data_IF_971651059437
#
_entry.id   IF_971651059437
#
_cell.length_a   1.000
_cell.length_b   1.000
_cell.length_c   1.000
_cell.angle_alpha   90.00
_cell.angle_beta   90.00
_cell.angle_gamma   90.00
#
_symmetry.space_group_name_H-M   'P 1'
#
loop_
_entity.id
_entity.type
_entity.pdbx_description
1 polymer ?
#
# COMPACT_ATOMS: atom_id res chain seq x y z
N UNK A 1 -11.71 -17.63 17.60
CA UNK A 1 -13.28 -17.62 18.21
C UNK A 1 -13.34 -18.61 19.29
N UNK A 2 -12.38 -19.81 19.87
CA UNK A 2 -12.51 -20.34 21.10
C UNK A 2 -13.68 -22.35 20.65
N UNK A 3 -13.83 -21.91 19.29
CA UNK A 3 -14.59 -23.15 18.46
C UNK A 3 -13.37 -24.37 18.82
N UNK A 4 -13.73 -25.64 19.07
CA UNK A 4 -13.03 -26.94 18.71
C UNK A 4 -12.42 -26.99 17.46
N UNK A 5 -11.37 -26.90 17.63
CA UNK A 5 -10.71 -27.29 15.89
C UNK A 5 -10.36 -28.71 15.61
N UNK A 6 -10.59 -29.47 14.92
CA UNK A 6 -9.99 -30.59 14.86
C UNK A 6 -8.63 -30.87 14.78
N UNK A 7 -7.98 -31.96 15.21
CA UNK A 7 -6.24 -31.69 15.24
C UNK A 7 -5.40 -32.06 13.46
N UNK A 8 -6.39 -32.40 12.67
CA UNK A 8 -6.09 -32.73 11.35
C UNK A 8 -5.70 -31.15 10.99
N UNK A 9 -6.92 -30.23 11.19
CA UNK A 9 -6.98 -28.85 10.96
C UNK A 9 -6.61 -27.64 11.75
N UNK A 10 -5.63 -28.17 13.21
CA UNK A 10 -5.01 -27.40 13.67
C UNK A 10 -3.56 -27.51 12.39
N UNK A 11 -2.93 -28.45 12.25
CA UNK A 11 -1.60 -28.35 11.12
C UNK A 11 -1.78 -28.13 10.13
N UNK A 12 -2.88 -27.94 9.77
CA UNK A 12 -2.36 -27.79 8.06
C UNK A 12 -3.54 -25.80 8.49
N UNK A 13 -3.59 -25.86 9.42
CA UNK A 13 -4.10 -24.18 9.78
C UNK A 13 -2.54 -23.16 10.22
N UNK A 14 -2.04 -23.85 10.36
CA UNK A 14 -0.38 -23.63 10.45
C UNK A 14 0.63 -23.18 9.46
N UNK A 15 -0.03 -23.64 8.04
CA UNK A 15 0.49 -23.36 7.01
C UNK A 15 -0.21 -22.87 5.84
N UNK A 16 -1.69 -22.55 6.88
CA UNK A 16 -2.61 -22.17 5.74
C UNK A 16 -2.16 -20.70 4.80
N UNK A 17 -1.95 -19.85 6.15
CA UNK A 17 -1.59 -18.38 5.50
C UNK A 17 -0.44 -18.49 4.91
N UNK A 18 0.75 -19.37 4.63
CA UNK A 18 1.86 -19.08 3.78
C UNK A 18 1.34 -20.18 2.59
N UNK A 19 0.60 -21.20 1.99
CA UNK A 19 0.29 -21.76 1.28
C UNK A 19 -0.99 -20.42 0.72
N UNK A 20 -1.84 -19.50 1.05
CA UNK A 20 -2.55 -18.36 0.53
C UNK A 20 -1.44 -17.75 0.09
N UNK A 21 -0.48 -16.84 0.77
CA UNK A 21 0.46 -16.24 0.53
C UNK A 21 1.05 -16.04 -0.59
N UNK A 22 1.47 -17.55 -0.61
CA UNK A 22 2.58 -18.17 -1.75
C UNK A 22 1.49 -18.62 -3.10
N UNK A 23 0.19 -18.63 -3.12
CA UNK A 23 -0.90 -18.70 -3.95
C UNK A 23 -1.09 -17.01 -4.61
N UNK A 24 -1.04 -16.44 -3.99
CA UNK A 24 -1.24 -15.01 -3.73
C UNK A 24 -0.37 -14.48 -4.79
N UNK A 25 0.76 -14.43 -4.46
CA UNK A 25 2.20 -14.06 -4.69
C UNK A 25 2.23 -15.01 -6.41
N UNK A 26 2.47 -16.20 -6.38
CA UNK A 26 2.33 -16.89 -7.43
C UNK A 26 1.55 -15.91 -8.90
N UNK A 27 0.17 -16.30 -8.19
CA UNK A 27 -0.92 -15.61 -9.28
C UNK A 27 -0.66 -13.89 -9.52
N UNK A 28 -0.35 -13.33 -9.01
CA UNK A 28 -0.39 -11.63 -9.12
C UNK A 28 0.98 -11.30 -9.85
N UNK A 29 2.34 -12.31 -9.28
CA UNK A 29 3.25 -12.07 -10.27
C UNK A 29 4.22 -13.08 -11.18
N UNK A 30 3.73 -14.20 -11.34
CA UNK A 30 3.81 -15.52 -12.19
C UNK A 30 3.51 -14.99 -13.68
N UNK A 31 4.49 -14.83 -14.22
CA UNK A 31 4.65 -14.60 -15.82
C UNK A 31 3.47 -15.88 -16.64
N UNK A 32 2.95 -16.45 -16.45
CA UNK A 32 2.05 -17.78 -17.11
C UNK A 32 0.80 -17.24 -17.16
N UNK A 33 0.49 -16.30 -16.87
CA UNK A 33 -0.76 -15.20 -17.51
C UNK A 33 -0.02 -13.63 -17.83
N UNK A 34 -0.37 -13.17 -19.35
CA UNK A 34 0.30 -11.67 -19.23
C UNK A 34 -0.14 -10.45 -18.39
N UNK A 35 -0.36 -10.72 -17.18
CA UNK A 35 -0.36 -9.59 -16.47
C UNK A 35 1.15 -9.56 -15.38
N UNK A 36 1.84 -8.48 -15.90
CA UNK A 36 3.00 -8.16 -14.94
C UNK A 36 2.73 -7.73 -13.78
N UNK A 37 3.10 -7.80 -13.19
CA UNK A 37 3.29 -7.07 -11.28
C UNK A 37 2.53 -6.11 -11.21
N UNK A 38 2.76 -4.99 -12.46
CA UNK A 38 2.05 -3.65 -12.34
C UNK A 38 0.86 -3.90 -12.76
N UNK A 39 0.37 -4.60 -13.74
CA UNK A 39 -0.98 -4.84 -14.02
C UNK A 39 -1.79 -5.24 -12.91
N UNK A 40 -1.58 -6.15 -12.61
CA UNK A 40 -1.85 -7.40 -11.29
C UNK A 40 -2.43 -6.12 -10.13
N UNK A 41 -1.25 -5.35 -9.57
CA UNK A 41 -1.58 -4.08 -8.67
C UNK A 41 -2.25 -3.01 -9.26
N UNK A 42 -2.53 -2.51 -10.67
CA UNK A 42 -3.21 -1.94 -11.14
C UNK A 42 -4.97 -2.00 -11.20
N UNK A 43 -4.78 -3.21 -11.62
CA UNK A 43 -6.46 -3.91 -11.01
C UNK A 43 -7.08 -4.23 -10.18
N UNK A 44 -6.19 -4.50 -9.00
CA UNK A 44 -6.64 -4.89 -7.61
C UNK A 44 -6.98 -3.41 -6.87
N UNK A 45 -5.75 -2.80 -6.93
CA UNK A 45 -6.01 -1.08 -5.78
C UNK A 45 -4.91 -0.13 -6.50
N UNK A 46 -4.91 -0.31 -7.90
CA UNK A 46 -4.84 0.74 -8.63
C UNK A 46 -5.81 2.38 -8.62
N UNK A 47 -7.07 1.94 -7.87
CA UNK A 47 -7.76 3.20 -7.95
C UNK A 47 -7.88 3.69 -6.63
N UNK A 48 -7.24 2.92 -5.71
CA UNK A 48 -6.98 3.37 -4.02
C UNK A 48 -5.83 3.94 -3.64
N UNK A 49 -4.82 3.55 -4.84
CA UNK A 49 -3.25 4.28 -4.94
C UNK A 49 -3.28 5.73 -5.76
N UNK A 50 -4.33 5.77 -6.74
CA UNK A 50 -4.84 7.15 -6.60
C UNK A 50 -5.88 7.80 -6.25
N UNK A 51 -6.66 7.28 -5.34
CA UNK A 51 -6.99 8.20 -4.26
C UNK A 51 -6.10 8.61 -3.01
N UNK A 52 -4.99 7.71 -2.73
CA UNK A 52 -3.99 8.60 -2.14
C UNK A 52 -3.13 9.30 -2.48
N UNK A 53 -2.65 9.41 -3.62
CA UNK A 53 -2.04 10.03 -4.42
C UNK A 53 -3.00 11.49 -4.31
N UNK A 54 -3.78 11.60 -5.20
CA UNK A 54 -4.69 13.14 -5.07
C UNK A 54 -4.90 13.63 -3.84
N UNK A 55 -5.31 12.88 -2.60
CA UNK A 55 -4.75 13.35 -1.41
C UNK A 55 -3.85 14.29 -1.02
N UNK A 56 -2.41 13.83 -1.39
CA UNK A 56 -1.62 13.99 -1.02
C UNK A 56 -1.06 15.14 -1.80
N UNK A 57 -1.48 14.92 -3.23
CA UNK A 57 -1.57 15.96 -3.92
C UNK A 57 -2.16 17.66 -3.73
N UNK A 58 -3.38 16.97 -3.39
CA UNK A 58 -4.21 18.59 -2.82
C UNK A 58 -3.45 18.70 -1.56
N UNK A 59 -3.30 18.22 -1.30
CA UNK A 59 -2.12 18.76 0.28
C UNK A 59 -0.82 19.42 -0.12
N UNK A 60 -0.36 19.07 -0.98
CA UNK A 60 1.05 19.57 -1.26
C UNK A 60 0.58 20.87 -2.06
N UNK A 61 -0.47 20.85 -3.29
CA UNK A 61 -0.85 22.29 -3.85
C UNK A 61 -1.35 23.38 -2.82
N UNK A 62 -2.16 22.69 -1.67
CA UNK A 62 -2.17 23.62 -0.50
C UNK A 62 -1.18 24.44 -0.25
N UNK A 63 -0.08 23.57 0.62
CA UNK A 63 0.97 23.83 0.97
C UNK A 63 1.64 25.28 0.16
N UNK A 64 1.78 24.82 -0.75
CA UNK A 64 2.81 25.78 -1.56
C UNK A 64 2.01 27.03 -2.11
N UNK A 65 0.75 26.82 -2.39
CA UNK A 65 0.24 27.93 -3.19
C UNK A 65 -0.38 28.54 -1.62
N UNK A 66 -0.82 28.56 -0.44
CA UNK A 66 -1.15 28.97 0.98
C UNK A 66 -2.55 29.47 0.52
N UNK A 67 -3.22 29.03 -0.58
CA UNK A 67 -4.17 29.56 -0.49
C UNK A 67 -5.12 28.26 0.09
N UNK A 68 -5.46 28.65 1.64
CA UNK A 68 -6.82 28.24 2.08
C UNK A 68 -7.99 27.54 1.11
N UNK A 69 -8.47 27.60 -0.09
CA UNK A 69 -9.48 27.38 -0.73
C UNK A 69 -9.74 25.81 -1.12
N UNK A 70 -9.18 24.98 -0.75
CA UNK A 70 -9.29 23.48 -0.53
C UNK A 70 -9.51 22.50 0.30
N UNK A 71 -10.55 22.10 0.64
CA UNK A 71 -10.93 21.13 2.23
C UNK A 71 -10.24 20.16 1.99
N UNK A 72 -9.09 20.06 2.94
CA UNK A 72 -8.56 18.03 2.78
C UNK A 72 -8.68 18.37 4.03
N UNK A 73 -8.30 16.92 4.67
CA UNK A 73 -8.65 15.69 5.89
C UNK A 73 -6.48 15.95 6.25
N UNK A 74 -6.79 15.82 7.17
CA UNK A 74 -5.40 15.55 8.30
C UNK A 74 -5.38 14.05 8.52
N UNK A 75 -6.60 13.39 7.94
CA UNK A 75 -6.69 12.09 8.19
C UNK A 75 -7.66 10.84 7.73
N UNK A 76 -7.22 10.16 6.95
CA UNK A 76 -8.38 9.25 5.86
C UNK A 76 -7.87 8.17 6.10
N UNK A 77 -9.42 7.38 6.53
CA UNK A 77 -9.17 5.75 6.79
C UNK A 77 -10.13 5.41 5.56
N UNK A 78 -9.82 4.05 5.14
CA UNK A 78 -9.97 3.19 4.50
C UNK A 78 -10.26 1.55 4.88
N UNK A 79 -11.44 1.47 5.30
CA UNK A 79 -11.86 -0.16 5.59
C UNK A 79 -11.75 -0.80 4.23
N UNK A 80 -10.34 -1.82 4.47
CA UNK A 80 -10.54 -2.33 2.82
C UNK A 80 -10.39 -4.21 3.13
N UNK A 81 -10.21 -4.90 2.43
CA UNK A 81 -9.82 -6.58 2.88
C UNK A 81 -8.60 -7.12 2.91
N UNK A 82 -8.27 -8.29 3.17
CA UNK A 82 -6.79 -8.53 3.59
C UNK A 82 -6.22 -8.22 2.12
N UNK A 83 -6.57 -9.40 1.03
CA UNK A 83 -6.39 -8.92 -0.32
C UNK A 83 -5.71 -7.07 -0.99
N UNK A 84 -6.40 -6.33 -0.23
CA UNK A 84 -6.32 -5.23 -0.33
C UNK A 84 -5.08 -4.79 0.39
N UNK A 85 -4.76 -5.34 1.48
CA UNK A 85 -3.19 -5.01 2.22
C UNK A 85 -2.26 -5.94 1.48
N UNK A 86 -2.49 -6.70 1.05
CA UNK A 86 -0.95 -7.90 0.51
C UNK A 86 -1.10 -7.13 -1.16
N UNK A 87 -1.83 -6.72 -1.95
CA UNK A 87 -2.05 -5.72 -2.61
C UNK A 87 -0.93 -4.52 -2.58
N UNK A 88 -1.36 -4.19 -2.05
CA UNK A 88 -0.57 -2.46 -1.47
C UNK A 88 0.82 -2.85 -1.02
N UNK A 89 0.99 -4.21 -0.03
CA UNK A 89 2.63 -4.62 0.42
C UNK A 89 3.08 -4.91 -1.13
N UNK A 90 2.55 -5.79 -1.91
CA UNK A 90 2.93 -5.79 -3.24
C UNK A 90 3.50 -4.98 -4.84
N UNK A 91 2.42 -3.94 -4.26
CA UNK A 91 2.47 -2.23 -4.85
C UNK A 91 3.92 -1.83 -4.45
N UNK A 92 4.81 -1.89 -2.91
CA UNK A 92 5.43 -0.96 -2.30
C UNK A 92 6.74 -2.22 -1.98
N UNK A 93 6.76 -3.36 -2.72
CA UNK A 93 8.08 -4.18 -3.22
C UNK A 93 8.22 -4.82 -1.84
N UNK A 94 6.77 -4.78 -0.86
CA UNK A 94 6.93 -5.07 0.45
C UNK A 94 6.15 -6.77 1.04
N UNK A 95 5.67 -7.03 0.11
CA UNK A 95 5.44 -8.28 0.39
C UNK A 95 6.16 -9.62 0.69
N UNK A 96 5.73 -9.51 2.57
CA UNK A 96 6.80 -10.54 3.04
C UNK A 96 6.32 -12.03 2.93
N UNK A 97 5.42 -12.68 1.91
CA UNK A 97 5.04 -14.15 1.97
C UNK A 97 4.27 -14.03 3.19
N UNK A 98 3.49 -13.20 4.24
CA UNK A 98 3.16 -13.58 5.21
C UNK A 98 1.25 -12.68 4.77
N UNK A 99 -0.04 -13.81 4.96
CA UNK A 99 -1.01 -13.35 4.55
C UNK A 99 -1.24 -11.78 5.71
N UNK A 100 -2.13 -10.70 5.45
CA UNK A 100 -2.49 -9.79 6.29
C UNK A 100 -3.32 -10.39 7.41
N UNK A 101 -2.86 -10.33 8.84
CA UNK A 101 -3.79 -10.25 9.97
C UNK A 101 -4.98 -9.82 10.14
N UNK A 102 -5.67 -10.41 11.22
CA UNK A 102 -6.71 -9.68 11.21
C UNK A 102 -6.84 -8.18 11.89
N UNK A 103 -7.15 -7.17 11.26
CA UNK A 103 -7.54 -5.83 12.03
C UNK A 103 -5.87 -5.37 11.72
N UNK A 104 -5.14 -6.07 10.57
CA UNK A 104 -3.45 -5.39 10.12
C UNK A 104 -4.29 -4.04 9.44
N UNK A 105 -2.86 -3.41 9.28
CA UNK A 105 -3.46 -2.18 8.75
C UNK A 105 -1.93 -1.53 8.01
N UNK A 106 -1.90 -0.65 7.26
CA UNK A 106 -0.84 -0.06 6.64
C UNK A 106 -0.92 1.69 6.39
N UNK A 107 0.15 2.28 7.38
CA UNK A 107 -0.52 3.35 7.55
C UNK A 107 0.87 4.40 6.49
N UNK A 108 0.30 5.23 5.66
CA UNK A 108 1.15 6.00 4.97
C UNK A 108 1.11 7.24 5.31
N UNK A 109 2.51 8.14 5.58
CA UNK A 109 2.23 9.52 6.06
C UNK A 109 2.75 10.04 5.07
N UNK A 110 2.68 11.29 4.96
CA UNK A 110 3.00 12.47 4.19
C UNK A 110 3.27 13.61 5.26
N UNK A 111 5.15 13.61 5.24
CA UNK A 111 5.94 14.64 5.39
C UNK A 111 6.53 15.61 4.88
N UNK A 112 6.20 16.85 5.45
CA UNK A 112 7.13 18.05 4.68
C UNK A 112 8.63 18.20 6.06
N UNK A 113 9.58 18.33 4.96
CA UNK A 113 11.01 18.94 5.32
C UNK A 113 10.96 20.13 6.62
N UNK A 114 11.57 20.35 7.53
CA UNK A 114 11.58 21.55 8.36
C UNK A 114 12.65 23.12 7.63
N UNK A 115 13.81 22.16 6.58
CA UNK A 115 14.44 22.71 6.51
C UNK A 115 13.92 23.40 5.01
N UNK A 116 13.41 22.53 4.50
CA UNK A 116 12.66 23.47 3.06
C UNK A 116 10.87 22.46 2.91
N UNK A 117 9.98 23.37 3.21
CA UNK A 117 8.92 22.78 3.36
C UNK A 117 8.42 22.28 2.18
N UNK A 118 9.40 22.69 0.76
CA UNK A 118 9.01 22.21 -0.23
C UNK A 118 9.37 20.39 -0.68
N UNK A 119 10.07 19.92 0.15
CA UNK A 119 10.61 18.77 0.29
C UNK A 119 9.54 18.03 0.92
N UNK A 120 9.19 17.07 0.05
CA UNK A 120 7.60 15.96 0.89
C UNK A 120 8.01 14.92 0.61
N UNK A 121 8.00 13.76 1.71
CA UNK A 121 8.65 12.51 2.51
C UNK A 121 7.17 12.04 2.55
N UNK A 122 7.34 10.42 1.65
CA UNK A 122 6.64 9.11 2.46
C UNK A 122 7.15 8.32 3.19
N UNK A 123 6.17 8.07 4.25
CA UNK A 123 6.24 6.71 5.60
C UNK A 123 5.51 5.72 5.64
N UNK A 124 6.25 5.23 5.66
CA UNK A 124 5.08 3.61 6.15
C UNK A 124 5.72 2.76 6.73
N UNK A 125 4.29 2.30 7.47
CA UNK A 125 4.45 1.67 8.33
C UNK A 125 3.52 0.50 8.21
N UNK A 126 3.50 -0.89 8.59
CA UNK A 126 2.44 -1.78 8.89
C UNK A 126 2.29 -2.54 10.08
N UNK A 127 1.11 -2.42 10.67
CA UNK A 127 1.03 -2.96 12.27
C UNK A 127 2.14 -2.17 12.96
N UNK A 128 2.05 -1.06 13.28
CA UNK A 128 3.39 -0.06 13.64
C UNK A 128 4.87 -0.20 13.57
N UNK A 129 5.06 -1.22 12.24
CA UNK A 129 6.65 -1.22 12.08
C UNK A 129 6.86 -0.61 10.91
N UNK A 130 7.74 0.31 11.16
CA UNK A 130 8.60 0.66 10.38
C UNK A 130 9.35 0.41 9.16
N UNK A 131 8.95 0.93 7.70
CA UNK A 131 9.11 -0.12 6.52
C UNK A 131 10.89 1.30 5.74
N UNK A 132 11.39 0.17 5.36
CA UNK A 132 12.66 0.71 4.33
C UNK A 132 12.14 0.00 3.16
N UNK A 133 11.77 1.28 2.48
CA UNK A 133 11.61 1.64 0.73
C UNK A 133 12.44 0.81 0.03
N UNK A 134 12.66 -0.41 -0.49
CA UNK A 134 13.40 -1.05 -1.20
C UNK A 134 14.40 -0.29 -2.32
N UNK A 135 12.93 0.70 -3.23
CA UNK A 135 14.09 1.22 -4.20
C UNK A 135 14.52 2.18 -3.73
N UNK A 136 14.61 2.91 -2.38
CA UNK A 136 15.42 4.03 -2.20
C UNK A 136 16.78 3.73 -0.85
N UNK A 137 16.46 2.48 0.04
CA UNK A 137 17.21 1.83 0.89
C UNK A 137 17.03 2.94 2.10
N UNK A 138 15.76 3.20 2.38
CA UNK A 138 15.55 4.46 3.01
C UNK A 138 14.25 4.20 3.56
N UNK A 139 13.55 5.05 4.79
CA UNK A 139 12.52 4.72 5.80
C UNK A 139 11.82 6.08 5.29
N UNK A 140 12.40 7.56 4.81
CA UNK A 140 11.78 8.44 4.14
C UNK A 140 11.92 8.67 2.65
N UNK A 141 11.01 8.10 1.83
CA UNK A 141 10.91 8.39 0.57
C UNK A 141 10.22 9.70 -0.35
N UNK A 142 11.69 10.38 -1.20
CA UNK A 142 10.94 11.68 -1.72
C UNK A 142 9.15 11.34 -2.61
N UNK A 143 8.71 12.30 -1.80
CA UNK A 143 7.04 11.84 -2.83
C UNK A 143 7.35 11.94 -4.40
N UNK A 144 8.21 12.78 -5.21
CA UNK A 144 8.08 12.61 -6.48
C UNK A 144 8.81 11.07 -6.96
N UNK A 145 9.77 10.48 -6.04
CA UNK A 145 10.03 9.11 -6.19
C UNK A 145 9.56 7.54 -5.59
N UNK A 146 8.75 8.50 -4.60
CA UNK A 146 7.42 7.43 -4.42
C UNK A 146 5.93 7.38 -5.65
N UNK A 147 5.93 8.45 -6.01
CA UNK A 147 4.74 8.29 -7.39
C UNK A 147 5.51 7.98 -8.92
N UNK A 148 6.83 7.87 -8.51
CA UNK A 148 7.73 7.70 -10.09
C UNK A 148 7.54 6.12 -10.39
N UNK A 149 7.96 5.60 -8.74
CA UNK A 149 7.86 4.21 -8.75
C UNK A 149 6.38 3.07 -9.20
N UNK A 150 5.15 4.29 -8.94
CA UNK A 150 4.04 3.66 -8.58
C UNK A 150 3.33 4.21 -10.23
N UNK A 151 3.81 4.95 -11.33
CA UNK A 151 2.95 5.22 -11.92
C UNK A 151 2.52 4.36 -13.23
N UNK A 152 2.91 3.21 -13.05
CA UNK A 152 2.47 2.09 -13.89
C UNK A 152 1.37 1.31 -12.92
N UNK A 153 1.24 1.13 -11.64
CA UNK A 153 0.68 0.47 -10.65
C UNK A 153 -0.69 1.47 -10.79
N UNK A 154 -0.92 2.88 -10.46
CA UNK A 154 -1.74 3.31 -10.60
C UNK A 154 -3.15 3.50 -11.56
N UNK A 155 -4.12 3.51 -11.19
CA UNK A 155 -5.42 3.58 -12.22
C UNK A 155 -6.14 4.99 -11.99
N UNK A 156 -5.41 5.70 -13.20
CA UNK A 156 -5.91 7.31 -13.73
C UNK A 156 -7.37 7.10 -14.15
N UNK A 157 -8.38 6.00 -14.23
CA UNK A 157 -9.66 6.16 -14.83
C UNK A 157 -10.35 6.95 -13.38
N UNK A 158 -10.82 7.56 -14.05
CA UNK A 158 -12.35 8.85 -13.09
C UNK A 158 -13.24 8.17 -12.94
N UNK A 159 -13.54 7.94 -11.72
CA UNK A 159 -14.90 7.07 -11.62
C UNK A 159 -15.93 8.14 -11.56
N UNK A 160 -16.84 7.96 -12.24
CA UNK A 160 -17.69 9.18 -12.60
C UNK A 160 -19.05 8.84 -11.29
#
# INVERSE_FOLDING_TARGET
HGFPVPDKLKQLSMKFDEYSAQEYFLTGTHEQSTLTKELFVKTTVGLMLNLIKENFDRLQNDLLTKKNDEMYYKFYIYATHDTSIASMKLAFDLFDMIWPSYASYILIKLYSSIDDPKQIFVHLTFDDKEQIIPWINDYFCPYNIFIDHLKNQIDDRVIS
#
